data_IF_171494364020
#
_entry.id   IF_171494364020
#
_cell.length_a   1.000
_cell.length_b   1.000
_cell.length_c   1.000
_cell.angle_alpha   90.00
_cell.angle_beta   90.00
_cell.angle_gamma   90.00
#
_symmetry.space_group_name_H-M   'P 1'
#
loop_
_entity.id
_entity.type
_entity.pdbx_description
1 polymer ?
#
# COMPACT_ATOMS: atom_id res chain seq x y z
N UNK A 1 6.40 -41.77 -4.86
CA UNK A 1 5.25 -41.60 -4.36
C UNK A 1 5.90 -40.08 -4.35
N UNK A 2 6.46 -39.05 -4.79
CA UNK A 2 6.75 -38.00 -5.01
C UNK A 2 5.85 -36.98 -4.56
N UNK A 3 5.70 -36.47 -3.41
CA UNK A 3 4.19 -35.13 -3.34
C UNK A 3 5.05 -34.19 -4.30
N UNK A 4 4.41 -33.63 -5.65
CA UNK A 4 4.79 -32.34 -6.20
C UNK A 4 4.75 -31.47 -5.08
N UNK A 5 6.05 -30.57 -4.99
CA UNK A 5 6.21 -29.56 -4.09
C UNK A 5 5.35 -28.40 -4.61
N UNK A 6 4.71 -28.39 -3.02
CA UNK A 6 3.61 -26.89 -3.30
C UNK A 6 4.30 -25.49 -3.61
N UNK A 7 5.47 -25.52 -4.23
CA UNK A 7 6.83 -24.82 -4.24
C UNK A 7 6.54 -24.10 -5.74
N UNK A 8 6.08 -24.61 -6.63
CA UNK A 8 5.98 -23.96 -8.07
C UNK A 8 4.60 -24.03 -8.55
N UNK A 9 3.38 -23.71 -8.06
CA UNK A 9 1.88 -23.37 -9.01
C UNK A 9 2.46 -22.54 -9.51
N UNK A 10 1.83 -22.27 -10.86
CA UNK A 10 1.82 -21.36 -11.88
C UNK A 10 1.36 -19.82 -11.08
N UNK A 11 1.24 -19.49 -11.89
CA UNK A 11 0.70 -17.61 -11.84
C UNK A 11 -1.27 -18.50 -12.04
N UNK A 12 -1.56 -19.35 -12.89
CA UNK A 12 -2.82 -19.41 -13.47
C UNK A 12 -3.57 -19.71 -11.96
N UNK A 13 -2.54 -21.22 -11.35
CA UNK A 13 -3.04 -21.74 -10.09
C UNK A 13 -3.30 -20.88 -8.69
N UNK A 14 -2.50 -20.11 -8.77
CA UNK A 14 -2.20 -19.34 -7.63
C UNK A 14 -3.12 -18.44 -7.63
N UNK A 15 -3.87 -17.88 -9.23
CA UNK A 15 -4.91 -17.02 -9.25
C UNK A 15 -6.39 -18.15 -9.30
N UNK A 16 -6.02 -19.21 -9.60
CA UNK A 16 -7.12 -20.29 -8.89
C UNK A 16 -7.26 -20.44 -7.11
N UNK A 17 -6.27 -20.37 -6.56
CA UNK A 17 -5.93 -20.45 -5.52
C UNK A 17 -6.92 -18.99 -4.52
N UNK A 18 -6.94 -17.84 -5.66
CA UNK A 18 -7.39 -16.96 -4.92
C UNK A 18 -8.81 -17.08 -5.01
N UNK A 19 -9.09 -17.23 -6.37
CA UNK A 19 -10.80 -17.77 -6.68
C UNK A 19 -11.49 -18.15 -6.16
N UNK A 20 -11.07 -19.59 -5.71
CA UNK A 20 -11.56 -20.50 -5.20
C UNK A 20 -11.78 -20.82 -3.63
N UNK A 21 -10.56 -20.32 -3.07
CA UNK A 21 -10.21 -20.31 -1.95
C UNK A 21 -10.29 -19.11 -1.27
N UNK A 22 -9.35 -17.94 -1.23
CA UNK A 22 -9.48 -17.09 -0.75
C UNK A 22 -10.61 -16.14 -0.55
N UNK A 23 -10.68 -15.30 -1.88
CA UNK A 23 -12.47 -14.74 -2.01
C UNK A 23 -13.26 -15.53 -1.39
N UNK A 24 -13.59 -16.64 -1.40
CA UNK A 24 -14.73 -17.38 -0.66
C UNK A 24 -14.42 -17.64 1.08
N UNK A 25 -13.56 -17.58 1.35
CA UNK A 25 -13.26 -17.21 2.74
C UNK A 25 -13.13 -16.05 2.98
N UNK A 26 -12.44 -14.65 2.31
CA UNK A 26 -12.93 -13.41 2.68
C UNK A 26 -14.58 -13.09 2.62
N UNK A 27 -15.16 -13.34 1.62
CA UNK A 27 -16.56 -13.36 1.63
C UNK A 27 -17.17 -13.57 2.71
N UNK A 28 -17.19 -14.54 3.03
CA UNK A 28 -17.69 -15.26 4.27
C UNK A 28 -17.40 -14.69 5.36
N UNK A 29 -16.37 -14.14 5.91
CA UNK A 29 -15.78 -13.15 6.78
C UNK A 29 -16.34 -12.16 7.12
N UNK A 30 -16.81 -11.33 5.87
CA UNK A 30 -17.29 -10.09 5.67
C UNK A 30 -18.96 -10.40 5.72
N UNK A 31 -19.34 -11.29 5.89
CA UNK A 31 -20.87 -11.32 6.45
C UNK A 31 -21.30 -10.78 7.73
N UNK A 32 -22.57 -9.48 7.96
CA UNK A 32 -22.52 -9.67 9.11
C UNK A 32 -23.48 -10.33 10.04
N UNK A 33 -23.67 -11.36 9.61
CA UNK A 33 -24.28 -13.10 10.48
C UNK A 33 -23.09 -13.10 11.09
N UNK A 34 -21.95 -13.51 11.03
CA UNK A 34 -20.62 -13.65 11.58
C UNK A 34 -20.18 -13.11 12.76
N UNK A 35 -20.93 -11.88 13.16
CA UNK A 35 -20.58 -10.89 13.92
C UNK A 35 -20.58 -10.90 15.50
N UNK A 36 -19.79 -12.38 16.23
CA UNK A 36 -19.14 -12.75 16.97
C UNK A 36 -18.34 -12.06 17.38
N UNK A 37 -17.97 -11.97 19.13
CA UNK A 37 -16.96 -11.02 19.49
C UNK A 37 -15.49 -12.19 19.26
N UNK A 38 -14.33 -11.78 18.64
CA UNK A 38 -13.39 -11.82 17.96
C UNK A 38 -13.05 -12.01 16.67
N UNK A 39 -14.08 -12.10 15.75
CA UNK A 39 -14.48 -11.92 14.34
C UNK A 39 -13.47 -10.91 14.05
N UNK A 40 -13.42 -9.43 14.47
CA UNK A 40 -12.25 -8.39 13.72
C UNK A 40 -10.95 -9.46 13.57
N UNK A 41 -10.38 -9.97 14.93
CA UNK A 41 -9.42 -10.31 14.75
C UNK A 41 -9.30 -11.33 13.72
N UNK A 42 -9.99 -12.16 13.38
CA UNK A 42 -10.22 -13.11 11.92
C UNK A 42 -9.85 -12.30 11.06
N UNK A 43 -10.45 -11.30 10.68
CA UNK A 43 -10.77 -10.79 9.75
C UNK A 43 -9.45 -10.23 9.28
N UNK A 44 -8.26 -9.48 10.55
CA UNK A 44 -7.52 -9.33 10.24
C UNK A 44 -6.48 -9.95 9.94
N UNK A 45 -6.74 -11.15 10.91
CA UNK A 45 -5.68 -12.37 9.78
C UNK A 45 -5.92 -12.63 8.77
N UNK A 46 -6.93 -12.45 8.06
CA UNK A 46 -7.49 -13.12 6.82
C UNK A 46 -7.13 -12.28 5.87
N UNK A 47 -7.22 -10.52 5.67
CA UNK A 47 -6.69 -9.59 5.48
C UNK A 47 -4.99 -9.34 4.79
N UNK A 48 -4.22 -10.00 6.23
CA UNK A 48 -2.76 -9.92 6.27
C UNK A 48 -2.48 -11.17 5.15
N UNK A 49 -3.01 -12.48 5.71
CA UNK A 49 -3.17 -13.59 4.95
C UNK A 49 -2.79 -13.36 3.08
N UNK A 50 -4.24 -12.26 2.86
CA UNK A 50 -4.16 -12.36 1.34
C UNK A 50 -3.23 -11.64 1.09
N UNK A 51 -2.69 -10.36 1.27
CA UNK A 51 -1.78 -9.43 1.38
C UNK A 51 -0.51 -10.08 1.24
N UNK A 52 0.06 -11.14 2.13
CA UNK A 52 1.15 -11.82 2.17
C UNK A 52 1.16 -12.60 1.36
N UNK A 53 0.27 -13.38 0.89
CA UNK A 53 0.50 -14.35 -0.61
C UNK A 53 -0.02 -13.90 -1.45
N UNK A 54 -0.52 -12.75 -1.52
CA UNK A 54 -0.75 -11.39 -2.68
C UNK A 54 1.05 -11.17 -3.40
N UNK A 55 1.48 -10.61 -2.72
CA UNK A 55 2.97 -10.27 -2.50
C UNK A 55 4.16 -11.17 -2.83
N UNK A 56 4.09 -12.64 -1.93
CA UNK A 56 5.27 -13.09 -2.38
C UNK A 56 4.67 -13.99 -3.30
N UNK A 57 3.79 -14.24 -4.06
CA UNK A 57 3.62 -14.98 -5.65
C UNK A 57 3.07 -13.61 -6.46
N UNK A 58 3.38 -12.32 -6.29
CA UNK A 58 3.65 -10.92 -7.34
C UNK A 58 4.07 -11.44 -8.55
N UNK A 59 4.99 -11.69 -9.06
CA UNK A 59 6.04 -12.04 -10.00
C UNK A 59 5.15 -13.02 -10.44
N UNK A 60 4.67 -14.44 -10.63
CA UNK A 60 3.94 -14.96 -11.09
C UNK A 60 2.42 -14.63 -11.75
N UNK A 61 2.27 -13.50 -10.41
CA UNK A 61 0.68 -13.07 -11.05
C UNK A 61 0.48 -12.03 -11.68
N UNK A 62 1.68 -11.32 -12.09
CA UNK A 62 1.97 -9.89 -12.50
C UNK A 62 1.78 -10.20 -14.08
N UNK A 63 2.11 -11.48 -14.44
CA UNK A 63 2.44 -12.06 -16.03
C UNK A 63 1.14 -12.57 -16.34
N UNK A 64 0.07 -12.70 -15.44
CA UNK A 64 -1.01 -12.86 -15.75
C UNK A 64 -1.96 -11.71 -16.88
N UNK A 65 -2.72 -12.15 -18.26
CA UNK A 65 -4.07 -11.43 -18.37
C UNK A 65 -4.80 -10.63 -17.68
N UNK A 66 -5.31 -11.90 -16.96
CA UNK A 66 -6.34 -11.50 -15.72
C UNK A 66 -5.58 -10.64 -14.49
N UNK A 67 -4.36 -10.56 -14.23
CA UNK A 67 -4.31 -9.67 -13.21
C UNK A 67 -4.20 -8.76 -12.88
N UNK A 68 -4.79 -7.75 -13.66
CA UNK A 68 -5.34 -6.23 -13.25
C UNK A 68 -6.80 -6.42 -12.61
N UNK A 69 -7.95 -7.59 -13.16
CA UNK A 69 -9.26 -7.86 -11.97
C UNK A 69 -8.85 -9.04 -11.30
N UNK A 70 -7.56 -9.11 -10.85
CA UNK A 70 -7.28 -9.88 -9.97
C UNK A 70 -7.05 -9.11 -8.88
N UNK A 71 -6.28 -8.08 -9.21
CA UNK A 71 -5.48 -7.11 -7.99
C UNK A 71 -7.01 -5.92 -8.32
N UNK A 72 -7.98 -5.62 -8.81
CA UNK A 72 -9.36 -4.87 -8.59
C UNK A 72 -10.06 -5.57 -7.47
N UNK A 73 -10.27 -6.98 -7.31
CA UNK A 73 -11.31 -7.75 -6.77
C UNK A 73 -10.21 -7.81 -5.00
N UNK A 74 -8.91 -7.71 -5.14
CA UNK A 74 -8.28 -7.47 -3.64
C UNK A 74 -8.89 -6.14 -3.08
N UNK A 75 -8.65 -5.26 -3.81
CA UNK A 75 -9.18 -3.61 -3.41
C UNK A 75 -10.39 -3.58 -3.06
N UNK A 76 -11.76 -4.31 -3.80
CA UNK A 76 -12.72 -4.59 -3.32
C UNK A 76 -12.60 -5.29 -1.93
N UNK A 77 -11.94 -6.38 -1.78
CA UNK A 77 -11.87 -6.64 -0.38
C UNK A 77 -11.50 -5.54 0.84
N UNK A 78 -10.62 -4.94 0.64
CA UNK A 78 -9.64 -4.25 1.61
C UNK A 78 -11.05 -3.42 1.71
N UNK A 79 -11.19 -2.51 0.81
CA UNK A 79 -12.81 -1.25 0.75
C UNK A 79 -14.03 -1.87 1.87
N UNK A 80 -13.86 -3.48 1.69
CA UNK A 80 -15.17 -4.15 2.23
C UNK A 80 -14.78 -4.18 3.59
N UNK A 81 -13.90 -4.78 3.89
CA UNK A 81 -13.06 -4.61 5.47
C UNK A 81 -12.97 -3.60 6.31
N UNK A 82 -12.48 -2.31 5.60
CA UNK A 82 -12.39 -1.50 5.80
C UNK A 82 -13.44 -0.78 6.72
N UNK A 83 -14.15 -0.99 5.68
CA UNK A 83 -15.46 -0.53 6.89
C UNK A 83 -16.84 -1.69 6.88
N UNK A 84 -16.36 -2.82 7.53
CA UNK A 84 -16.98 -3.76 7.69
C UNK A 84 -16.70 -3.44 9.55
N UNK A 85 -18.46 -3.19 10.00
CA UNK A 85 -18.61 -3.04 11.45
C UNK A 85 -18.41 -1.99 12.45
N UNK A 86 -17.86 -1.30 11.12
CA UNK A 86 -16.97 0.66 12.09
C UNK A 86 -16.04 0.10 12.85
N UNK A 87 -15.42 -1.21 12.77
CA UNK A 87 -14.01 -1.22 13.73
C UNK A 87 -12.99 -0.58 13.19
N UNK A 88 -12.67 1.22 14.39
CA UNK A 88 -11.71 1.26 14.60
C UNK A 88 -10.21 0.76 13.83
N UNK A 89 -10.08 -0.65 14.43
CA UNK A 89 -8.84 -1.48 14.49
C UNK A 89 -8.82 -1.71 12.88
N UNK A 90 -9.80 -2.23 12.33
CA UNK A 90 -9.97 -2.20 10.43
C UNK A 90 -9.57 -1.25 9.79
N UNK A 91 -10.35 0.14 9.82
CA UNK A 91 -10.07 1.48 9.87
C UNK A 91 -9.04 1.86 9.33
N UNK A 92 -8.20 1.64 10.92
CA UNK A 92 -6.45 1.61 10.65
C UNK A 92 -5.89 0.98 10.18
N UNK A 93 -5.70 -0.29 10.18
CA UNK A 93 -5.11 -1.77 9.89
C UNK A 93 -5.05 -1.73 8.15
N UNK A 94 -5.86 -1.60 7.48
CA UNK A 94 -6.28 -1.55 6.29
C UNK A 94 -5.97 -0.79 5.64
N UNK A 95 -5.86 0.91 5.61
CA UNK A 95 -4.99 1.51 5.07
C UNK A 95 -3.56 1.49 4.91
N UNK A 96 -3.25 1.04 6.00
CA UNK A 96 -1.55 0.99 6.40
C UNK A 96 -0.97 -0.48 5.58
N UNK A 97 -1.86 -1.53 5.56
CA UNK A 97 -1.65 -2.65 4.43
C UNK A 97 -1.55 -2.07 3.03
N UNK A 98 -2.67 -1.10 2.51
CA UNK A 98 -2.25 -0.92 1.36
C UNK A 98 -1.37 -0.27 1.14
N UNK A 99 -0.73 1.00 1.94
CA UNK A 99 0.08 1.65 1.77
C UNK A 99 1.72 0.01 1.39
N UNK A 100 2.01 -0.45 2.28
CA UNK A 100 2.85 -1.46 1.71
C UNK A 100 2.66 -2.18 0.69
N UNK A 101 1.51 -2.78 0.91
CA UNK A 101 1.00 -3.33 -0.83
C UNK A 101 1.73 -2.36 -1.85
N UNK A 102 1.19 -1.32 -2.07
CA UNK A 102 1.58 -0.39 -3.30
C UNK A 102 2.55 0.14 -3.13
N UNK A 103 3.68 0.26 -2.50
CA UNK A 103 4.73 0.53 -1.95
C UNK A 103 5.75 -0.62 -2.94
N UNK A 104 5.65 -2.27 -2.45
CA UNK A 104 5.84 -3.61 -2.83
C UNK A 104 5.84 -2.99 -4.15
N UNK A 105 4.56 -2.74 -4.47
CA UNK A 105 4.04 -3.60 -6.18
C UNK A 105 4.98 -2.56 -6.58
N UNK A 106 5.41 -1.11 -6.32
CA UNK A 106 6.06 -0.23 -7.25
C UNK A 106 7.52 -0.58 -7.19
N UNK A 107 8.04 -0.48 -6.24
CA UNK A 107 9.36 -1.46 -5.94
C UNK A 107 9.83 -2.48 -7.10
N UNK A 108 8.66 -3.15 -6.96
CA UNK A 108 8.92 -4.56 -8.00
C UNK A 108 8.44 -4.13 -9.42
N UNK A 109 7.95 -2.85 -9.91
CA UNK A 109 8.15 -2.63 -11.21
C UNK A 109 6.70 -2.47 -11.47
N UNK A 110 5.41 -2.87 -10.61
CA UNK A 110 4.03 -3.30 -11.57
C UNK A 110 3.75 -2.40 -12.17
N UNK A 111 3.84 -1.13 -11.72
CA UNK A 111 3.35 0.22 -12.10
C UNK A 111 3.54 0.80 -12.97
N UNK A 112 5.15 0.38 -13.81
CA UNK A 112 6.06 0.34 -14.70
C UNK A 112 5.55 -0.07 -15.92
N UNK A 113 5.30 1.18 -17.21
CA UNK A 113 5.44 0.61 -18.30
C UNK A 113 6.29 1.61 -19.39
N UNK A 114 6.18 0.70 -20.71
CA UNK A 114 7.22 1.34 -21.75
C UNK A 114 7.56 3.18 -21.74
N UNK A 115 6.20 3.71 -21.31
CA UNK A 115 6.46 5.29 -21.48
C UNK A 115 6.01 6.05 -20.16
N UNK A 116 6.27 4.98 -19.45
CA UNK A 116 5.93 5.82 -17.81
C UNK A 116 5.28 4.90 -16.83
N UNK A 117 3.87 5.67 -16.61
CA UNK A 117 2.91 4.61 -15.58
C UNK A 117 1.67 3.59 -16.68
N UNK A 118 1.55 3.11 -16.34
CA UNK A 118 1.20 2.12 -17.00
C UNK A 118 -0.34 1.63 -16.72
N UNK A 119 -1.28 0.97 -17.25
CA UNK A 119 -2.85 0.60 -16.96
C UNK A 119 -3.20 0.35 -15.78
N UNK A 120 -2.39 -0.18 -14.87
CA UNK A 120 -2.27 -0.81 -13.63
C UNK A 120 -2.40 0.07 -12.62
N UNK A 121 -1.73 1.41 -13.05
CA UNK A 121 -1.60 2.16 -11.75
C UNK A 121 -2.50 2.97 -11.92
N UNK A 122 -3.04 2.96 -13.08
CA UNK A 122 -4.32 4.23 -13.80
C UNK A 122 -5.56 3.77 -12.70
N UNK A 123 -5.53 2.63 -12.68
CA UNK A 123 -7.30 1.38 -12.32
C UNK A 123 -6.99 1.75 -10.81
N UNK A 124 -6.02 1.58 -10.58
CA UNK A 124 -5.65 1.19 -9.20
C UNK A 124 -5.77 2.50 -7.99
N UNK A 125 -5.51 3.77 -8.76
CA UNK A 125 -5.70 4.75 -7.94
C UNK A 125 -7.06 5.66 -8.26
N UNK A 126 -8.21 5.20 -9.31
CA UNK A 126 -8.81 5.64 -9.64
C UNK A 126 -9.77 4.62 -8.45
N UNK A 127 -10.15 3.41 -8.33
CA UNK A 127 -10.49 2.80 -7.11
C UNK A 127 -10.00 3.23 -5.99
N UNK A 128 -8.76 3.30 -5.44
CA UNK A 128 -8.35 3.78 -4.09
C UNK A 128 -8.68 4.91 -3.68
N UNK A 129 -8.83 6.14 -5.05
CA UNK A 129 -9.39 7.32 -4.39
C UNK A 129 -10.99 7.13 -4.15
N UNK A 130 -12.06 6.30 -4.39
CA UNK A 130 -13.25 6.27 -4.00
C UNK A 130 -13.46 5.99 -2.83
N UNK A 131 -12.15 5.60 -1.57
CA UNK A 131 -12.32 5.17 -0.26
C UNK A 131 -10.86 5.48 0.63
N UNK A 132 -9.68 5.86 -0.51
CA UNK A 132 -9.05 6.73 0.82
C UNK A 132 -8.44 7.88 -0.22
N UNK A 133 -9.28 9.05 -0.80
CA UNK A 133 -8.68 9.86 -1.36
C UNK A 133 -7.20 10.37 -0.81
N UNK A 134 -7.20 10.60 -0.26
CA UNK A 134 -5.65 11.57 0.46
C UNK A 134 -4.58 10.04 0.73
N UNK A 135 -4.65 8.96 0.21
CA UNK A 135 -3.46 8.15 0.87
C UNK A 135 -2.45 7.94 -0.66
N UNK A 136 -2.64 8.61 -1.68
CA UNK A 136 -1.88 8.65 -2.53
C UNK A 136 -0.57 9.60 -2.38
N UNK A 137 -1.50 11.12 -2.01
CA UNK A 137 -0.64 11.88 -1.11
C UNK A 137 0.20 11.41 -0.21
N UNK A 138 -0.25 10.71 0.84
CA UNK A 138 0.15 10.40 2.54
C UNK A 138 1.65 9.46 1.25
N UNK A 139 1.37 8.55 0.52
CA UNK A 139 2.76 7.79 0.19
C UNK A 139 3.81 8.68 -0.92
N UNK A 140 3.32 9.14 -1.70
CA UNK A 140 4.32 10.24 -2.58
C UNK A 140 4.74 11.35 -1.84
N UNK A 141 4.20 11.97 -1.04
CA UNK A 141 4.66 13.30 -0.18
C UNK A 141 5.41 12.71 0.85
N UNK A 142 5.89 11.81 1.98
CA UNK A 142 6.63 11.49 2.57
C UNK A 142 8.11 11.41 2.35
N UNK A 143 8.54 12.00 1.12
CA UNK A 143 9.92 12.73 0.53
C UNK A 143 9.93 14.04 0.73
N UNK A 144 9.71 14.59 1.25
CA UNK A 144 10.59 16.18 1.12
C UNK A 144 12.12 15.83 1.32
N UNK A 145 12.85 15.68 0.13
CA UNK A 145 14.25 16.13 -0.17
C UNK A 145 14.74 16.95 1.68
N UNK A 146 15.72 16.21 1.68
CA UNK A 146 17.00 16.22 2.73
C UNK A 146 17.64 16.86 1.92
N UNK A 147 17.49 18.31 1.49
CA UNK A 147 18.60 19.23 0.74
C UNK A 147 18.46 20.75 1.74
N UNK A 148 18.42 20.32 3.45
CA UNK A 148 18.58 22.05 3.59
C UNK A 148 20.65 21.60 4.17
N UNK A 149 20.78 22.02 2.92
CA UNK A 149 22.57 22.56 3.36
C UNK A 149 22.09 24.14 3.68
N UNK A 150 21.68 24.65 4.50
CA UNK A 150 21.56 26.35 5.37
C UNK A 150 22.75 26.62 4.80
N UNK A 151 22.60 27.54 3.95
CA UNK A 151 23.32 28.60 3.37
C UNK A 151 23.10 29.83 4.30
N UNK A 152 22.97 29.89 5.74
CA UNK A 152 23.39 31.18 6.28
C UNK A 152 24.62 31.47 6.18
N UNK A 153 24.31 32.91 5.30
CA UNK A 153 25.50 33.64 4.75
C UNK A 153 24.49 34.92 4.16
N UNK A 154 24.83 36.12 5.18
CA UNK A 154 24.31 37.63 4.82
C UNK A 154 23.41 38.03 4.94
N UNK A 155 22.66 38.40 5.64
CA UNK A 155 21.90 39.59 6.15
C UNK A 155 22.86 40.58 7.38
N UNK A 156 23.66 41.43 5.99
CA UNK A 156 24.45 42.65 6.58
C UNK A 156 23.30 43.86 7.43
N UNK A 157 23.64 44.13 8.63
CA UNK A 157 23.13 45.23 9.49
C UNK A 157 24.58 46.17 9.75
N UNK A 158 24.24 47.13 9.26
CA UNK A 158 25.67 48.33 9.50
C UNK A 158 25.21 49.53 10.60
N UNK A 159 26.08 49.53 11.37
CA UNK A 159 26.17 50.76 12.09
C UNK A 159 26.69 50.83 13.79
N UNK A 160 27.77 51.20 14.32
CA UNK A 160 28.42 51.90 15.26
C UNK A 160 29.36 51.98 15.17
N UNK A 161 29.73 53.10 15.31
CA UNK A 161 31.56 53.47 15.28
C UNK A 161 32.05 53.27 16.65
N UNK A 162 33.64 52.70 17.06
CA UNK A 162 34.43 52.36 17.91
C UNK A 162 35.24 53.84 18.31
N UNK A 163 34.84 53.99 18.98
CA UNK A 163 35.60 56.18 20.08
C UNK A 163 36.63 55.05 20.57
N UNK A 164 37.66 55.00 19.89
CA UNK A 164 39.33 54.81 20.74
C UNK A 164 39.36 56.68 21.44
N UNK A 165 39.70 56.75 22.48
CA UNK A 165 39.92 57.53 23.13
C UNK A 165 41.68 57.93 23.49
N UNK A 166 42.25 58.66 23.25
CA UNK A 166 44.05 58.28 22.94
C UNK A 166 44.22 59.33 23.82
N UNK A 167 45.50 59.49 24.49
CA UNK A 167 46.63 60.49 25.22
C UNK A 167 45.97 60.57 26.57
N UNK A 168 47.11 61.22 27.13
CA UNK A 168 48.84 60.92 26.94
C UNK A 168 49.34 60.09 28.03
#
# INVERSE_FOLDING_TARGET
TTVPDLQALTGEEWESCFSQVLFPLLTRLSEPAMNTEGIEETRMRAATVLSKVFLHHLTPLQTLPSFAQLWLTILDFMDKYMHADNSDLLFEAIPESLKNLLLVMDSAGVFTGQDGRNEIWVVTWDRIHSFLPHLQEEIFKEHPHNNEIKNHQDVEESGKPESTVDYP
#
